data_IF_895013212959
#
_entry.id   IF_895013212959
#
_cell.length_a   1.000
_cell.length_b   1.000
_cell.length_c   1.000
_cell.angle_alpha   90.00
_cell.angle_beta   90.00
_cell.angle_gamma   90.00
#
_symmetry.space_group_name_H-M   'P 1'
#
loop_
_entity.id
_entity.type
_entity.pdbx_description
1 polymer ?
#
# COMPACT_ATOMS: atom_id res chain seq x y z
N UNK A 1 -7.79 -24.65 17.97
CA UNK A 1 -7.71 -24.39 16.78
C UNK A 1 -9.72 -24.00 16.68
N UNK A 2 -10.41 -22.88 16.70
CA UNK A 2 -11.66 -22.76 16.27
C UNK A 2 -11.69 -22.42 14.55
N UNK A 3 -12.85 -22.96 14.14
CA UNK A 3 -12.84 -22.71 12.69
C UNK A 3 -12.67 -21.87 12.29
N UNK A 4 -12.15 -20.45 12.66
CA UNK A 4 -12.32 -19.07 11.87
C UNK A 4 -11.60 -18.49 11.50
N UNK A 5 -9.95 -19.60 11.40
CA UNK A 5 -8.81 -18.51 11.08
C UNK A 5 -8.20 -17.17 11.89
N UNK A 6 -8.36 -16.83 13.12
CA UNK A 6 -8.78 -16.00 14.16
C UNK A 6 -8.71 -15.91 15.29
N UNK A 7 -8.00 -15.37 16.20
CA UNK A 7 -8.05 -15.09 17.14
C UNK A 7 -9.19 -14.33 18.01
N UNK A 8 -10.14 -14.78 17.81
CA UNK A 8 -11.53 -13.72 18.74
C UNK A 8 -11.12 -13.48 19.98
N UNK A 9 -10.34 -14.08 20.73
CA UNK A 9 -9.62 -13.50 21.97
C UNK A 9 -9.27 -12.23 22.10
N UNK A 10 -7.83 -12.13 21.35
CA UNK A 10 -7.37 -11.44 20.73
C UNK A 10 -7.68 -9.83 20.19
N UNK A 11 -8.59 -10.34 19.12
CA UNK A 11 -9.06 -9.22 18.02
C UNK A 11 -10.66 -9.37 18.46
N UNK A 12 -11.68 -8.14 18.80
CA UNK A 12 -12.56 -7.60 18.49
C UNK A 12 -13.53 -7.81 17.25
N UNK A 13 -12.38 -7.29 16.26
CA UNK A 13 -12.95 -7.40 14.58
C UNK A 13 -13.26 -9.10 14.07
N UNK A 14 -12.86 -9.80 14.87
CA UNK A 14 -12.77 -11.13 14.73
C UNK A 14 -13.97 -12.22 14.38
N UNK A 15 -15.40 -11.52 14.99
CA UNK A 15 -16.48 -12.15 14.96
C UNK A 15 -17.59 -11.34 13.57
N UNK A 16 -16.72 -10.35 13.20
CA UNK A 16 -17.57 -9.77 11.55
C UNK A 16 -17.02 -10.11 10.40
N UNK A 17 -15.71 -10.47 10.60
CA UNK A 17 -15.65 -11.35 9.03
C UNK A 17 -15.92 -12.52 8.63
N UNK A 18 -15.93 -12.21 7.20
CA UNK A 18 -16.49 -13.05 6.61
C UNK A 18 -15.09 -14.16 5.67
N UNK A 19 -15.10 -15.48 5.74
CA UNK A 19 -14.34 -16.68 5.55
C UNK A 19 -14.08 -15.78 3.97
N UNK A 20 -13.04 -15.90 3.54
CA UNK A 20 -12.31 -15.54 2.13
C UNK A 20 -11.94 -17.04 1.34
N UNK A 21 -11.77 -17.08 0.32
CA UNK A 21 -11.14 -18.25 -0.73
C UNK A 21 -9.65 -17.59 -0.35
N UNK A 22 -8.72 -18.13 -0.18
CA UNK A 22 -7.25 -17.97 -0.14
C UNK A 22 -6.66 -18.17 -1.09
N UNK A 23 -6.88 -19.07 -2.09
CA UNK A 23 -6.26 -18.75 -3.52
C UNK A 23 -6.80 -17.92 -4.29
N UNK A 24 -8.17 -17.54 -4.20
CA UNK A 24 -8.25 -15.92 -4.71
C UNK A 24 -7.55 -15.07 -4.45
N UNK A 25 -7.43 -14.63 -3.38
CA UNK A 25 -7.19 -13.39 -2.69
C UNK A 25 -4.83 -13.50 -3.06
N UNK A 26 -4.82 -14.62 -2.38
CA UNK A 26 -3.29 -14.34 -3.04
C UNK A 26 -3.22 -14.39 -4.35
N UNK A 27 -3.90 -15.26 -5.65
CA UNK A 27 -3.66 -14.87 -6.67
C UNK A 27 -3.89 -13.58 -7.17
N UNK A 28 -5.02 -13.02 -7.21
CA UNK A 28 -5.31 -11.30 -7.03
C UNK A 28 -4.11 -10.50 -6.33
N UNK A 29 -3.93 -10.74 -5.55
CA UNK A 29 -2.67 -10.09 -4.55
C UNK A 29 -1.67 -10.04 -5.17
N UNK A 30 -0.91 -11.40 -6.35
CA UNK A 30 0.43 -11.12 -6.57
C UNK A 30 0.53 -10.67 -7.90
N UNK A 31 -0.89 -10.62 -8.65
CA UNK A 31 -1.30 -10.04 -9.69
C UNK A 31 -1.46 -8.65 -9.81
N UNK A 32 -2.72 -8.24 -9.12
CA UNK A 32 -2.14 -6.72 -8.94
C UNK A 32 -0.78 -6.03 -8.28
N UNK A 33 -0.51 -6.31 -6.98
CA UNK A 33 0.27 -5.30 -6.21
C UNK A 33 1.44 -5.85 -6.97
N UNK A 34 1.86 -7.00 -7.00
CA UNK A 34 2.91 -7.56 -7.31
C UNK A 34 3.41 -6.89 -9.31
N UNK A 35 2.46 -6.89 -10.01
CA UNK A 35 2.58 -6.52 -11.47
C UNK A 35 2.48 -4.70 -11.06
N UNK A 36 1.18 -3.99 -10.35
CA UNK A 36 1.47 -2.77 -10.32
C UNK A 36 2.32 -1.88 -9.23
N UNK A 37 3.11 -2.27 -8.32
CA UNK A 37 4.18 -2.13 -7.62
C UNK A 37 5.26 -1.89 -8.54
N UNK A 38 5.85 -3.18 -9.53
CA UNK A 38 6.93 -3.13 -10.12
C UNK A 38 6.68 -1.90 -11.34
N UNK A 39 5.49 -1.88 -12.12
CA UNK A 39 5.26 -0.75 -12.99
C UNK A 39 5.44 0.78 -13.23
N UNK A 40 4.83 0.52 -11.32
CA UNK A 40 4.72 2.20 -10.81
C UNK A 40 6.01 2.71 -10.43
N UNK A 41 7.15 1.63 -9.93
CA UNK A 41 8.31 2.07 -9.68
C UNK A 41 8.93 2.50 -10.61
N UNK A 42 8.88 1.82 -11.88
CA UNK A 42 10.09 1.80 -13.01
C UNK A 42 9.62 2.89 -13.95
N UNK A 43 7.73 3.32 -13.85
CA UNK A 43 7.11 4.47 -14.68
C UNK A 43 7.56 5.69 -13.83
N UNK A 44 7.82 6.03 -12.62
CA UNK A 44 7.71 7.16 -11.62
C UNK A 44 9.32 7.54 -11.52
N UNK A 45 10.67 6.64 -11.51
CA UNK A 45 12.08 7.14 -11.47
C UNK A 45 12.44 7.36 -13.17
N UNK A 46 11.40 6.76 -13.94
CA UNK A 46 11.99 7.45 -15.69
C UNK A 46 11.22 8.76 -15.74
N UNK A 47 10.24 9.05 -15.54
CA UNK A 47 9.54 10.10 -15.45
C UNK A 47 10.13 11.34 -14.87
N UNK A 48 10.36 11.21 -13.73
CA UNK A 48 10.75 11.82 -12.89
C UNK A 48 12.20 12.58 -13.47
N UNK A 49 13.08 11.68 -13.98
CA UNK A 49 14.31 12.00 -14.57
C UNK A 49 14.43 12.63 -15.84
N UNK A 50 13.13 12.00 -16.28
CA UNK A 50 13.01 13.21 -17.60
C UNK A 50 12.75 14.75 -17.60
N UNK A 51 11.50 14.77 -16.37
CA UNK A 51 11.14 16.06 -16.02
C UNK A 51 12.20 16.81 -15.76
N UNK A 52 13.03 16.25 -14.94
CA UNK A 52 14.40 16.72 -14.40
C UNK A 52 15.40 17.88 -15.20
N UNK A 53 15.54 17.06 -16.23
CA UNK A 53 17.17 17.19 -17.26
C UNK A 53 18.02 17.23 -16.56
N UNK A 54 19.10 17.27 -16.77
CA UNK A 54 20.39 16.87 -16.86
C UNK A 54 21.00 17.75 -15.79
N UNK A 55 20.14 18.83 -15.44
CA UNK A 55 20.83 19.56 -14.35
C UNK A 55 20.55 19.17 -12.47
N UNK A 56 21.66 18.80 -11.57
CA UNK A 56 21.53 18.58 -10.20
C UNK A 56 20.28 17.32 -10.08
N UNK A 57 20.41 16.59 -10.94
CA UNK A 57 19.96 15.22 -11.30
C UNK A 57 19.66 14.30 -9.88
N UNK A 58 21.57 13.78 -9.00
CA UNK A 58 21.58 13.37 -8.08
C UNK A 58 20.80 13.94 -6.96
N UNK A 59 20.83 15.25 -6.37
CA UNK A 59 20.27 15.84 -5.20
C UNK A 59 18.74 15.33 -5.34
N UNK A 60 17.94 15.72 -6.22
CA UNK A 60 16.65 15.42 -6.31
C UNK A 60 16.13 14.30 -6.38
N UNK A 61 16.95 13.61 -7.23
CA UNK A 61 16.60 12.37 -6.97
C UNK A 61 16.78 11.32 -5.38
N UNK A 62 17.93 11.87 -4.53
CA UNK A 62 18.29 11.72 -3.81
C UNK A 62 16.97 11.91 -2.14
N UNK A 63 16.68 12.82 -2.79
CA UNK A 63 15.29 13.55 -2.23
C UNK A 63 13.93 12.55 -2.10
N UNK A 64 13.45 12.48 -3.51
CA UNK A 64 12.65 11.05 -3.73
C UNK A 64 12.55 10.10 -3.50
N UNK A 65 13.94 9.16 -3.18
CA UNK A 65 14.34 7.91 -2.73
C UNK A 65 14.21 8.14 -0.85
N UNK A 66 14.76 9.06 -0.37
CA UNK A 66 14.64 8.87 0.81
C UNK A 66 12.94 9.46 1.33
N UNK A 67 12.34 10.17 1.16
CA UNK A 67 10.66 10.14 1.01
C UNK A 67 9.99 9.18 0.60
N UNK A 68 10.47 8.29 -0.26
CA UNK A 68 9.38 6.64 -0.33
C UNK A 68 10.40 5.86 0.11
N UNK A 69 11.35 6.20 1.12
CA UNK A 69 11.73 5.71 2.11
C UNK A 69 11.61 5.54 3.83
N UNK A 70 11.25 6.98 4.05
CA UNK A 70 10.31 7.00 4.80
C UNK A 70 9.07 6.51 4.92
N UNK A 71 8.01 6.96 3.48
CA UNK A 71 6.87 6.27 3.44
C UNK A 71 6.88 4.43 3.64
N UNK A 72 7.88 3.85 3.33
CA UNK A 72 8.26 2.13 3.50
C UNK A 72 8.23 2.40 5.76
N UNK A 73 8.64 3.16 5.73
CA UNK A 73 9.06 2.87 7.22
C UNK A 73 7.58 2.87 7.85
N UNK A 74 7.02 4.26 7.63
CA UNK A 74 5.81 4.70 8.59
C UNK A 74 4.66 3.90 7.88
N UNK A 75 4.80 3.71 6.83
CA UNK A 75 3.77 2.65 6.33
C UNK A 75 2.77 1.30 6.97
N UNK A 76 3.84 0.76 7.06
CA UNK A 76 3.29 -0.65 8.06
C UNK A 76 3.33 -0.96 9.59
N UNK A 77 4.10 0.63 10.29
CA UNK A 77 3.96 0.88 11.14
C UNK A 77 2.08 1.35 11.76
N UNK A 78 1.94 2.43 10.78
CA UNK A 78 0.39 3.04 10.94
C UNK A 78 -0.09 1.94 10.54
N UNK A 79 -0.45 0.95 9.19
CA UNK A 79 -1.09 -0.22 8.79
C UNK A 79 -1.33 -1.37 10.28
N UNK A 80 -0.20 -1.33 10.97
CA UNK A 80 0.04 -2.28 12.10
C UNK A 80 -0.76 -2.21 12.96
N UNK A 81 -0.83 -0.94 13.42
CA UNK A 81 -2.16 -0.86 14.32
C UNK A 81 -3.08 0.18 13.97
N UNK A 82 -3.47 0.49 13.13
CA UNK A 82 -5.09 0.29 12.39
C UNK A 82 -5.41 -0.98 12.34
N UNK A 83 -5.08 -2.05 11.77
CA UNK A 83 -5.18 -3.57 11.72
C UNK A 83 -5.30 -4.15 13.28
N UNK A 84 -4.60 -3.96 14.05
CA UNK A 84 -4.81 -4.17 15.30
C UNK A 84 -6.17 -4.05 16.16
N UNK A 85 -6.53 -2.18 15.51
CA UNK A 85 -7.86 -1.93 16.69
C UNK A 85 -8.93 -2.04 15.65
N UNK A 86 -9.21 -1.94 14.32
CA UNK A 86 -10.07 -1.97 13.53
C UNK A 86 -10.75 -3.24 12.37
N UNK A 87 -9.08 -3.62 12.54
CA UNK A 87 -9.37 -5.29 11.38
C UNK A 87 -9.23 -4.35 9.74
N UNK A 88 -8.65 -5.78 9.20
CA UNK A 88 -8.86 -5.76 8.05
C UNK A 88 -9.67 -5.08 6.61
N UNK A 89 -10.86 -5.13 7.05
CA UNK A 89 -11.67 -4.39 6.27
C UNK A 89 -11.26 -2.31 6.59
N UNK A 90 -11.24 -1.87 7.59
CA UNK A 90 -10.57 -0.70 8.13
C UNK A 90 -9.06 -0.30 7.19
N UNK A 91 -8.63 -1.22 7.41
CA UNK A 91 -7.14 -0.98 6.53
C UNK A 91 -6.86 -1.21 5.07
N UNK A 92 -8.16 -1.97 4.48
CA UNK A 92 -8.51 -1.93 2.64
C UNK A 92 -9.03 -0.69 2.67
N UNK A 93 -10.10 -0.17 3.33
CA UNK A 93 -10.49 1.28 3.30
C UNK A 93 -9.53 2.35 2.98
N UNK A 94 -8.82 2.22 4.25
CA UNK A 94 -7.62 2.99 4.06
C UNK A 94 -6.66 3.38 2.93
N UNK A 95 -6.54 2.04 2.75
CA UNK A 95 -5.03 2.08 1.36
C UNK A 95 -6.06 2.30 -0.17
N UNK A 96 -7.52 2.04 -0.06
CA UNK A 96 -8.24 2.38 -1.42
C UNK A 96 -8.51 4.00 -1.46
N UNK A 97 -8.24 4.51 -0.31
CA UNK A 97 -8.95 5.71 0.09
C UNK A 97 -7.79 6.98 -0.29
N UNK A 98 -6.21 6.11 0.16
CA UNK A 98 -5.09 6.98 -0.37
C UNK A 98 -4.76 6.83 -1.70
N UNK A 99 -5.24 5.45 -2.19
CA UNK A 99 -5.15 4.91 -3.74
C UNK A 99 -5.43 6.13 -4.51
N UNK A 100 -7.20 6.04 -4.45
CA UNK A 100 -8.21 7.67 -4.79
C UNK A 100 -7.37 8.55 -4.67
N UNK A 101 -7.10 9.28 -3.81
CA UNK A 101 -6.23 10.75 -3.86
C UNK A 101 -5.25 10.73 -4.80
N UNK A 102 -4.78 9.90 -4.57
CA UNK A 102 -2.92 9.53 -5.55
C UNK A 102 -4.00 9.74 -6.62
N UNK A 103 -4.70 9.04 -7.18
CA UNK A 103 -4.78 9.17 -8.66
C UNK A 103 -6.01 10.48 -8.72
N UNK A 104 -6.57 10.89 -8.15
CA UNK A 104 -7.06 12.08 -8.39
C UNK A 104 -6.32 13.04 -8.20
N UNK A 105 -5.32 13.35 -7.64
CA UNK A 105 -4.23 14.31 -7.67
C UNK A 105 -3.62 14.37 -9.18
N UNK A 106 -3.54 13.04 -9.48
CA UNK A 106 -2.82 12.66 -10.76
C UNK A 106 -3.80 13.44 -11.85
N UNK A 107 -5.22 13.71 -11.57
CA UNK A 107 -5.85 13.95 -12.77
C UNK A 107 -6.18 15.35 -12.98
N UNK A 108 -6.21 15.99 -11.84
CA UNK A 108 -5.93 17.23 -11.43
C UNK A 108 -5.04 18.10 -12.14
N UNK A 109 -3.75 17.21 -12.02
CA UNK A 109 -2.39 18.04 -12.40
C UNK A 109 -2.16 17.60 -13.95
#
# INVERSE_FOLDING_TARGET
MNDTGCNAEKFSWCHNLAPINVYLYYTAYVIVIGFAYSLVNVTLTTLYSKILGPRRQGVTQGIFQISGGCARLTGPLALSILYTEFGPRMTWKVEMAVLGITIATWILF
#
